data_IF_295820067457
#
_entry.id   IF_295820067457
#
_cell.length_a   1.000
_cell.length_b   1.000
_cell.length_c   1.000
_cell.angle_alpha   90.00
_cell.angle_beta   90.00
_cell.angle_gamma   90.00
#
_symmetry.space_group_name_H-M   'P 1'
#
loop_
_entity.id
_entity.type
_entity.pdbx_description
1 polymer ?
#
# COMPACT_ATOMS: atom_id res chain seq x y z
N UNK A 1 44.27 -74.13 34.21
CA UNK A 1 42.97 -73.10 34.98
C UNK A 1 41.93 -72.28 34.23
N UNK A 2 40.73 -73.16 34.71
CA UNK A 2 39.52 -73.17 34.48
C UNK A 2 38.70 -71.70 34.54
N UNK A 3 38.42 -70.86 33.92
CA UNK A 3 37.88 -69.93 34.21
C UNK A 3 36.19 -70.31 34.32
N UNK A 4 35.90 -69.73 35.18
CA UNK A 4 34.77 -69.79 36.07
C UNK A 4 33.95 -68.54 35.36
N UNK A 5 32.99 -68.77 33.84
CA UNK A 5 31.74 -68.39 33.51
C UNK A 5 31.09 -67.82 34.29
N UNK A 6 31.01 -66.79 34.74
CA UNK A 6 29.76 -65.79 36.23
C UNK A 6 28.61 -66.49 35.40
N UNK A 7 27.75 -67.02 35.93
CA UNK A 7 25.82 -66.91 35.76
C UNK A 7 25.13 -65.26 35.54
N UNK A 8 24.81 -64.99 34.19
CA UNK A 8 24.20 -63.84 34.58
C UNK A 8 22.94 -63.79 35.27
N UNK A 9 23.04 -62.40 36.06
CA UNK A 9 21.85 -61.89 36.93
C UNK A 9 20.63 -61.78 36.81
N UNK A 10 19.86 -62.62 37.68
CA UNK A 10 18.21 -62.42 36.96
C UNK A 10 17.78 -60.90 36.53
N UNK A 11 17.58 -61.03 35.68
CA UNK A 11 16.80 -59.52 34.86
C UNK A 11 15.06 -58.96 35.63
N UNK A 12 15.22 -58.48 36.71
CA UNK A 12 14.01 -57.85 37.08
C UNK A 12 12.96 -57.77 35.73
N UNK A 13 11.76 -58.25 35.98
CA UNK A 13 11.07 -58.23 35.06
C UNK A 13 10.35 -56.31 34.97
N UNK A 14 10.77 -55.57 33.62
CA UNK A 14 10.44 -54.03 33.66
C UNK A 14 8.85 -53.55 33.45
N UNK A 15 8.28 -53.53 34.45
CA UNK A 15 7.14 -53.06 34.70
C UNK A 15 6.25 -52.01 33.79
N UNK A 16 5.54 -52.65 32.85
CA UNK A 16 4.84 -51.93 31.60
C UNK A 16 5.20 -50.63 32.52
N UNK A 17 4.89 -49.25 31.41
CA UNK A 17 4.47 -47.71 31.83
C UNK A 17 2.68 -48.12 32.33
N UNK A 18 2.60 -47.36 32.89
CA UNK A 18 0.88 -47.65 33.71
C UNK A 18 0.33 -46.61 31.95
N UNK A 19 -0.88 -47.03 31.60
CA UNK A 19 -1.45 -46.51 30.71
C UNK A 19 -1.57 -44.86 30.81
N UNK A 20 -1.17 -43.70 30.40
CA UNK A 20 -1.18 -42.37 30.59
C UNK A 20 -2.92 -42.06 30.57
N UNK A 21 -3.31 -41.75 31.58
CA UNK A 21 -4.87 -41.62 31.17
C UNK A 21 -5.06 -40.63 30.26
N UNK A 22 -6.19 -40.87 29.55
CA UNK A 22 -6.75 -39.85 28.25
C UNK A 22 -6.06 -37.82 29.08
N UNK A 23 -5.09 -37.69 28.27
CA UNK A 23 -4.70 -36.23 27.95
C UNK A 23 -5.68 -35.38 28.92
N UNK A 24 -5.58 -34.24 29.62
CA UNK A 24 -7.26 -33.34 29.83
C UNK A 24 -7.49 -32.76 28.80
N UNK A 25 -8.31 -32.22 28.40
CA UNK A 25 -8.91 -31.95 27.11
C UNK A 25 -8.18 -30.43 26.99
N UNK A 26 -7.29 -29.59 26.16
CA UNK A 26 -6.97 -28.70 25.89
C UNK A 26 -7.61 -28.07 25.62
N UNK A 27 -7.63 -27.01 26.72
CA UNK A 27 -8.52 -26.15 27.10
C UNK A 27 -8.14 -25.30 25.49
N UNK A 28 -8.86 -25.09 25.05
CA UNK A 28 -8.74 -24.43 23.74
C UNK A 28 -9.06 -23.25 24.29
N UNK A 29 -8.05 -21.77 24.41
CA UNK A 29 -8.07 -20.54 25.05
C UNK A 29 -8.83 -20.59 23.86
N UNK A 30 -10.24 -20.10 23.79
CA UNK A 30 -11.00 -19.71 23.23
C UNK A 30 -10.75 -18.01 23.69
N UNK A 31 -9.85 -17.34 23.18
CA UNK A 31 -9.51 -15.72 22.84
C UNK A 31 -11.35 -15.36 23.18
N UNK A 32 -12.03 -15.05 23.54
CA UNK A 32 -12.71 -14.04 24.02
C UNK A 32 -12.46 -12.51 23.00
N UNK A 33 -13.37 -12.60 21.72
CA UNK A 33 -13.15 -11.41 21.38
C UNK A 33 -13.44 -10.34 21.68
N UNK A 34 -12.37 -9.71 22.49
CA UNK A 34 -12.97 -8.32 23.17
C UNK A 34 -13.45 -7.16 22.62
N UNK A 35 -13.35 -7.10 21.29
CA UNK A 35 -13.48 -5.91 20.39
C UNK A 35 -14.91 -6.94 19.19
N UNK A 36 -15.80 -6.35 18.84
CA UNK A 36 -16.32 -6.98 17.67
C UNK A 36 -15.70 -6.17 16.44
N UNK A 37 -15.34 -7.33 15.22
CA UNK A 37 -14.32 -7.42 14.29
C UNK A 37 -13.00 -7.05 14.05
N UNK A 38 -12.59 -7.53 13.31
CA UNK A 38 -11.14 -8.36 13.23
C UNK A 38 -10.81 -7.41 11.92
N UNK A 39 -9.64 -7.01 11.74
CA UNK A 39 -9.10 -7.10 10.31
C UNK A 39 -8.77 -7.52 9.74
N UNK A 40 -8.98 -8.03 8.16
CA UNK A 40 -8.83 -9.45 7.50
C UNK A 40 -7.63 -8.84 6.74
N UNK A 41 -6.73 -9.66 5.92
CA UNK A 41 -5.83 -9.53 5.46
C UNK A 41 -6.07 -10.91 4.46
N UNK A 42 -5.77 -9.83 2.97
CA UNK A 42 -6.02 -10.56 1.59
C UNK A 42 -4.57 -10.19 0.95
N UNK A 43 -4.27 -11.30 0.17
CA UNK A 43 -2.77 -11.15 -0.85
C UNK A 43 -3.87 -11.24 -2.19
N UNK A 44 -3.73 -10.63 -3.16
CA UNK A 44 -3.76 -10.40 -4.05
C UNK A 44 -2.83 -10.61 -5.02
N UNK A 45 -2.59 -12.01 -6.05
CA UNK A 45 -1.50 -12.04 -7.09
C UNK A 45 -1.35 -11.05 -8.07
N UNK A 46 -0.13 -11.69 -8.89
CA UNK A 46 -0.16 -10.73 -10.05
C UNK A 46 -1.04 -11.26 -11.55
N UNK A 47 -1.43 -12.73 -11.05
CA UNK A 47 -2.66 -13.05 -11.88
C UNK A 47 -4.17 -12.68 -11.26
N UNK A 48 -4.62 -11.88 -10.32
CA UNK A 48 -5.57 -11.54 -10.03
C UNK A 48 -6.10 -12.21 -8.99
N UNK A 49 -5.64 -13.44 -9.07
CA UNK A 49 -5.96 -14.35 -7.68
C UNK A 49 -6.20 -13.98 -6.49
N UNK A 50 -7.36 -14.42 -5.73
CA UNK A 50 -7.10 -13.42 -4.34
C UNK A 50 -7.15 -14.79 -3.04
N UNK A 51 -6.74 -14.58 -2.05
CA UNK A 51 -6.08 -15.36 -0.98
C UNK A 51 -6.44 -14.92 0.29
N UNK A 52 -8.01 -15.40 0.82
CA UNK A 52 -7.66 -14.73 2.38
C UNK A 52 -6.88 -15.35 3.31
N UNK A 53 -6.07 -14.70 3.67
CA UNK A 53 -4.83 -14.67 4.70
C UNK A 53 -5.41 -14.95 6.15
N UNK A 54 -6.21 -13.78 6.62
CA UNK A 54 -6.22 -14.24 7.73
C UNK A 54 -8.41 -13.52 7.55
N UNK A 55 -9.04 -14.06 8.17
CA UNK A 55 -10.72 -13.63 8.06
C UNK A 55 -11.19 -13.03 9.86
N UNK A 56 -12.31 -12.54 9.38
CA UNK A 56 -12.88 -11.63 10.64
C UNK A 56 -13.19 -13.14 11.55
N UNK A 57 -13.55 -14.09 11.29
CA UNK A 57 -14.11 -15.28 11.86
C UNK A 57 -13.14 -16.20 11.79
N UNK A 58 -11.34 -15.68 12.11
CA UNK A 58 -10.44 -16.78 12.73
C UNK A 58 -10.45 -17.80 11.40
N UNK A 59 -11.30 -18.20 10.06
CA UNK A 59 -11.54 -18.94 9.45
C UNK A 59 -10.87 -18.48 8.13
N UNK A 60 -10.27 -19.10 7.38
CA UNK A 60 -9.72 -18.92 6.08
C UNK A 60 -10.46 -19.97 4.90
N UNK A 61 -11.58 -19.45 3.94
CA UNK A 61 -12.30 -20.10 2.88
C UNK A 61 -11.24 -20.13 1.70
N UNK A 62 -10.01 -19.59 1.88
CA UNK A 62 -9.02 -19.88 0.51
C UNK A 62 -8.14 -20.85 0.79
N UNK A 63 -8.29 -21.96 1.80
CA UNK A 63 -7.41 -23.11 1.81
C UNK A 63 -6.11 -22.10 2.14
N UNK A 64 -5.88 -21.31 2.90
CA UNK A 64 -4.32 -20.37 3.22
C UNK A 64 -4.72 -19.35 4.62
N UNK A 65 -3.59 -19.79 4.98
CA UNK A 65 -3.67 -18.54 6.50
C UNK A 65 -2.45 -18.32 7.05
N UNK A 66 -2.65 -16.84 6.89
CA UNK A 66 -1.55 -16.82 8.05
C UNK A 66 -0.50 -17.47 9.13
N UNK A 67 0.60 -17.54 8.86
CA UNK A 67 0.97 -18.43 10.48
C UNK A 67 1.75 -17.33 11.67
N UNK A 68 2.52 -18.01 12.35
CA UNK A 68 3.36 -17.30 13.31
C UNK A 68 4.32 -16.34 12.55
N UNK A 69 4.90 -15.21 13.32
CA UNK A 69 6.69 -14.81 12.87
C UNK A 69 6.30 -14.01 11.61
N UNK A 70 4.90 -13.54 11.83
CA UNK A 70 4.85 -12.44 10.71
C UNK A 70 5.79 -10.73 10.90
N UNK A 71 6.81 -10.39 10.14
CA UNK A 71 7.48 -9.42 10.22
C UNK A 71 7.44 -8.67 9.37
N UNK A 72 7.69 -6.98 9.22
CA UNK A 72 7.57 -6.07 8.23
C UNK A 72 6.58 -5.73 7.42
N UNK A 73 5.51 -5.51 9.04
CA UNK A 73 4.13 -4.97 8.54
C UNK A 73 3.87 -3.99 9.62
N UNK A 74 4.42 -3.73 10.56
CA UNK A 74 4.46 -2.26 11.12
C UNK A 74 5.12 -1.46 10.75
N UNK A 75 6.17 -0.08 11.54
CA UNK A 75 7.09 0.52 11.29
C UNK A 75 7.72 0.28 10.50
N UNK A 76 7.99 1.06 9.27
CA UNK A 76 9.38 0.91 8.12
C UNK A 76 10.56 0.92 9.29
N UNK A 77 11.50 0.19 8.11
CA UNK A 77 13.14 1.04 9.32
C UNK A 77 13.26 2.23 8.73
N UNK A 78 13.55 3.28 9.44
CA UNK A 78 14.04 4.49 9.08
C UNK A 78 15.40 4.62 9.49
N UNK A 79 16.07 5.47 8.61
CA UNK A 79 17.74 5.88 8.62
C UNK A 79 17.66 7.01 8.48
N UNK A 80 18.21 7.73 9.56
CA UNK A 80 18.45 8.78 10.34
C UNK A 80 19.55 9.62 9.02
N UNK A 81 19.37 10.82 8.38
CA UNK A 81 20.92 11.39 7.86
C UNK A 81 21.52 12.17 9.44
N UNK A 82 22.28 11.95 9.88
CA UNK A 82 23.40 12.43 11.06
C UNK A 82 24.59 13.50 10.57
N UNK A 83 24.73 14.55 10.84
CA UNK A 83 25.69 15.58 10.87
C UNK A 83 26.67 15.42 12.36
N UNK A 84 27.39 15.01 12.43
CA UNK A 84 28.70 15.70 14.15
C UNK A 84 29.55 16.58 13.73
N UNK A 85 29.91 17.15 14.89
CA UNK A 85 30.75 17.91 14.96
C UNK A 85 31.86 17.64 15.60
N UNK A 86 33.18 17.94 15.43
CA UNK A 86 34.51 17.34 16.16
C UNK A 86 34.66 18.16 17.58
N UNK A 87 33.57 19.48 17.41
CA UNK A 87 33.36 20.28 18.72
C UNK A 87 32.08 20.18 19.41
N UNK A 88 31.12 19.51 19.61
CA UNK A 88 30.20 19.09 19.94
C UNK A 88 29.86 17.52 20.05
N UNK A 89 29.47 17.31 21.37
CA UNK A 89 29.05 15.90 21.92
C UNK A 89 27.61 15.86 21.03
N UNK A 90 27.33 14.30 20.11
CA UNK A 90 26.42 14.05 19.92
C UNK A 90 26.28 14.44 18.54
N UNK A 91 24.75 14.32 17.75
CA UNK A 91 24.78 14.36 16.00
C UNK A 91 23.60 15.11 16.11
N UNK A 92 23.35 15.82 14.84
CA UNK A 92 22.51 16.42 14.55
C UNK A 92 21.53 15.93 13.63
N UNK A 93 20.13 15.43 13.81
CA UNK A 93 19.67 14.95 12.34
C UNK A 93 19.28 16.12 11.45
N UNK A 94 19.44 15.76 10.20
CA UNK A 94 18.99 16.48 8.97
C UNK A 94 18.27 16.07 8.29
N UNK A 95 17.95 14.91 8.03
CA UNK A 95 16.49 14.08 7.47
C UNK A 95 16.51 12.55 7.85
N UNK A 96 15.91 12.12 6.96
CA UNK A 96 15.66 10.75 6.75
C UNK A 96 15.69 9.85 5.62
N UNK A 97 15.72 8.50 5.41
CA UNK A 97 15.12 7.73 4.36
C UNK A 97 14.48 7.01 5.14
N UNK A 98 13.21 5.99 4.06
CA UNK A 98 12.97 4.93 4.35
C UNK A 98 13.49 3.79 3.09
N UNK A 99 14.30 3.02 3.57
CA UNK A 99 14.72 1.88 2.55
C UNK A 99 13.40 0.75 2.24
N UNK A 100 13.53 0.14 0.84
CA UNK A 100 12.77 -1.07 0.94
C UNK A 100 12.02 -1.85 2.02
N UNK A 101 10.98 -2.18 2.02
CA UNK A 101 10.71 -2.86 2.98
C UNK A 101 10.85 -4.27 3.41
N UNK A 102 11.48 -4.96 4.07
CA UNK A 102 11.07 -6.76 4.03
C UNK A 102 10.18 -7.17 4.65
N UNK A 103 9.47 -7.68 4.31
CA UNK A 103 8.60 -8.74 4.66
C UNK A 103 8.48 -10.27 4.89
N UNK A 104 8.41 -10.49 5.79
CA UNK A 104 8.20 -12.21 5.53
C UNK A 104 6.93 -12.47 6.79
N UNK A 105 6.30 -13.83 6.25
CA UNK A 105 5.24 -14.43 7.17
C UNK A 105 5.50 -16.15 6.61
N UNK A 106 4.78 -16.52 7.64
CA UNK A 106 4.65 -17.96 7.09
C UNK A 106 2.99 -17.88 6.71
N UNK A 107 3.05 -18.95 5.77
CA UNK A 107 1.32 -19.28 5.53
C UNK A 107 1.34 -20.84 5.77
N UNK A 108 0.34 -21.10 6.04
CA UNK A 108 -0.32 -22.83 6.01
C UNK A 108 -1.25 -22.73 4.71
N UNK A 109 -0.68 -23.74 4.20
CA UNK A 109 -1.64 -24.06 2.81
C UNK A 109 -2.42 -25.59 2.39
N UNK A 110 -3.75 -25.53 2.68
CA UNK A 110 -4.30 -26.70 3.12
C UNK A 110 -5.39 -27.18 1.98
N UNK A 111 -5.34 -28.40 1.88
CA UNK A 111 -6.57 -29.19 0.90
C UNK A 111 -7.04 -30.42 1.99
N UNK A 112 -8.70 -30.50 1.87
CA UNK A 112 -9.10 -31.57 2.45
C UNK A 112 -9.86 -32.81 1.50
N UNK A 113 -9.50 -32.52 0.20
CA UNK A 113 -9.73 -33.68 -0.33
C UNK A 113 -8.99 -34.75 -0.89
N UNK A 114 -8.37 -34.96 -2.22
CA UNK A 114 -7.26 -35.39 -2.56
C UNK A 114 -6.07 -35.06 -2.59
N UNK A 115 -5.15 -35.76 -2.56
CA UNK A 115 -4.08 -35.30 -3.19
C UNK A 115 -3.54 -34.40 -4.35
N UNK A 116 -4.32 -35.00 -4.96
CA UNK A 116 -4.18 -34.31 -6.46
C UNK A 116 -4.91 -32.96 -6.37
N UNK A 117 -6.04 -32.67 -5.52
CA UNK A 117 -6.53 -31.31 -5.87
C UNK A 117 -5.60 -30.25 -4.37
N UNK A 118 -4.40 -30.97 -3.50
CA UNK A 118 -3.68 -30.58 -2.73
C UNK A 118 -2.71 -30.08 -3.60
N UNK A 119 -2.19 -30.66 -4.58
CA UNK A 119 -1.06 -30.39 -5.29
C UNK A 119 -1.54 -29.34 -6.42
N UNK A 120 -3.15 -29.33 -6.69
CA UNK A 120 -3.49 -28.08 -7.67
C UNK A 120 -3.58 -26.96 -6.76
N UNK A 121 -3.97 -26.91 -5.64
CA UNK A 121 -4.56 -26.02 -4.67
C UNK A 121 -2.73 -25.06 -4.39
N UNK A 122 -1.66 -26.21 -4.01
CA UNK A 122 -0.58 -25.59 -3.80
C UNK A 122 -0.07 -24.43 -4.69
N UNK A 123 -0.26 -25.02 -6.24
CA UNK A 123 0.50 -24.74 -7.20
C UNK A 123 -0.14 -23.75 -7.43
N UNK A 124 -1.36 -22.92 -7.52
CA UNK A 124 -2.36 -22.15 -7.93
C UNK A 124 -2.00 -21.19 -6.75
N UNK A 125 -1.17 -21.22 -5.33
CA UNK A 125 -0.50 -20.38 -4.37
C UNK A 125 0.40 -20.20 -4.94
N UNK A 126 1.20 -20.52 -4.91
CA UNK A 126 2.63 -20.17 -5.76
C UNK A 126 2.69 -19.52 -7.04
N UNK A 127 1.95 -20.13 -8.04
CA UNK A 127 1.76 -19.12 -8.98
C UNK A 127 1.01 -17.66 -8.77
N UNK A 128 0.41 -17.18 -7.44
CA UNK A 128 0.22 -16.05 -7.41
C UNK A 128 1.26 -15.06 -7.18
N UNK A 129 2.26 -15.79 -6.58
CA UNK A 129 3.51 -15.42 -5.70
C UNK A 129 4.83 -15.54 -6.67
N UNK A 130 4.77 -15.49 -8.05
CA UNK A 130 5.81 -15.22 -9.03
C UNK A 130 6.36 -14.22 -9.35
N UNK A 131 7.79 -14.51 -9.41
CA UNK A 131 8.70 -13.09 -9.45
C UNK A 131 7.98 -12.04 -10.65
N UNK A 132 8.39 -10.94 -10.09
CA UNK A 132 7.61 -9.88 -11.07
C UNK A 132 8.36 -9.25 -11.99
N UNK A 133 7.53 -9.34 -13.02
CA UNK A 133 8.37 -8.95 -14.15
C UNK A 133 7.89 -7.91 -15.40
N UNK A 134 8.68 -6.60 -15.49
CA UNK A 134 8.43 -5.50 -15.94
C UNK A 134 7.76 -5.72 -17.35
N UNK A 135 6.25 -5.03 -17.43
CA UNK A 135 5.45 -5.30 -18.43
C UNK A 135 4.85 -6.76 -18.94
N UNK A 136 4.45 -7.56 -17.98
CA UNK A 136 4.22 -9.08 -18.05
C UNK A 136 3.79 -9.54 -17.10
N UNK A 137 4.25 -9.02 -15.36
CA UNK A 137 4.06 -9.41 -14.30
C UNK A 137 4.24 -8.47 -13.30
N UNK A 138 3.21 -7.82 -12.51
CA UNK A 138 3.10 -6.60 -11.85
C UNK A 138 3.15 -6.80 -9.84
N UNK A 139 3.69 -6.48 -9.51
CA UNK A 139 3.45 -6.76 -7.85
C UNK A 139 2.20 -7.37 -7.37
N UNK A 140 2.68 -8.30 -6.40
CA UNK A 140 1.06 -8.90 -5.97
C UNK A 140 1.13 -7.77 -4.82
N UNK A 141 -0.34 -7.67 -4.28
CA UNK A 141 -0.38 -6.99 -2.89
C UNK A 141 -1.10 -7.75 -1.68
N UNK A 142 -0.72 -7.09 -0.63
CA UNK A 142 -1.39 -7.59 0.61
C UNK A 142 -2.10 -6.06 0.62
N UNK A 143 -3.31 -6.48 0.94
CA UNK A 143 -4.58 -5.68 1.69
C UNK A 143 -4.92 -5.70 3.12
N UNK A 144 -4.73 -4.82 4.02
CA UNK A 144 -5.39 -5.44 5.30
C UNK A 144 -7.28 -4.12 5.14
N UNK A 145 -7.55 -5.11 5.47
CA UNK A 145 -9.33 -4.19 5.74
C UNK A 145 -9.22 -4.51 7.18
N UNK A 146 -9.34 -2.97 7.84
CA UNK A 146 -9.58 -2.43 9.06
C UNK A 146 -11.42 -2.75 8.97
N UNK A 147 -11.81 -3.02 10.63
CA UNK A 147 -13.61 -3.55 10.66
C UNK A 147 -13.99 -1.99 10.67
N UNK A 148 -13.92 -0.97 9.93
CA UNK A 148 -14.81 -0.14 9.46
C UNK A 148 -14.93 0.19 8.41
N UNK A 149 -14.04 -0.74 7.83
CA UNK A 149 -14.04 -0.95 6.61
C UNK A 149 -12.61 -0.78 5.57
N UNK A 150 -12.29 0.42 6.42
CA UNK A 150 -11.38 1.07 5.66
C UNK A 150 -10.03 -0.29 5.24
N UNK A 151 -9.60 0.31 3.97
CA UNK A 151 -8.27 -0.64 3.31
C UNK A 151 -7.41 0.32 2.91
N UNK A 152 -6.13 -0.33 3.18
CA UNK A 152 -4.94 0.31 3.16
C UNK A 152 -3.90 -1.28 2.14
N UNK A 153 -3.06 -1.14 1.58
CA UNK A 153 -2.44 -2.07 0.96
C UNK A 153 -0.54 -1.76 0.83
N UNK A 154 0.09 -3.07 0.44
CA UNK A 154 1.29 -3.28 0.07
C UNK A 154 1.50 -3.29 -1.07
N UNK A 155 2.40 -2.76 -1.98
CA UNK A 155 3.24 -3.72 -3.68
C UNK A 155 4.10 -4.43 -2.87
N UNK A 156 3.69 -5.93 -3.11
CA UNK A 156 5.18 -6.69 -2.88
C UNK A 156 5.46 -7.33 -3.54
N UNK A 157 6.91 -7.42 -4.06
CA UNK A 157 7.68 -8.37 -4.67
C UNK A 157 7.76 -9.72 -4.37
N UNK A 158 7.55 -10.97 -4.54
CA UNK A 158 7.83 -12.21 -4.17
C UNK A 158 9.61 -12.22 -4.42
N UNK A 159 10.48 -12.76 -2.81
CA UNK A 159 11.69 -13.46 -3.33
C UNK A 159 11.51 -14.83 -2.83
N UNK A 160 11.95 -15.47 -3.81
CA UNK A 160 12.43 -17.29 -3.71
C UNK A 160 13.94 -17.59 -2.77
N UNK A 161 13.83 -17.82 -1.97
CA UNK A 161 15.37 -17.90 -1.29
C UNK A 161 15.65 -19.57 -1.29
N UNK A 162 14.74 -20.08 -1.90
CA UNK A 162 14.53 -21.53 -2.21
C UNK A 162 15.28 -22.55 -1.27
N UNK A 163 14.85 -22.71 0.07
CA UNK A 163 15.57 -22.71 1.53
C UNK A 163 14.82 -24.12 2.14
N UNK A 164 13.60 -24.48 1.57
CA UNK A 164 12.51 -25.30 1.80
C UNK A 164 12.42 -27.00 2.12
N UNK A 165 12.84 -27.33 3.02
CA UNK A 165 13.02 -28.76 3.18
C UNK A 165 11.74 -29.13 3.40
N UNK A 166 11.34 -30.68 2.91
CA UNK A 166 10.32 -31.49 3.04
C UNK A 166 10.53 -32.50 3.89
N UNK A 167 9.90 -32.28 5.04
CA UNK A 167 10.30 -33.84 6.20
C UNK A 167 9.60 -34.66 5.82
N UNK A 168 7.92 -34.46 5.38
CA UNK A 168 6.99 -35.53 4.82
C UNK A 168 6.74 -34.71 3.59
N UNK A 169 6.44 -35.69 2.94
CA UNK A 169 5.69 -35.74 1.43
C UNK A 169 3.96 -34.93 1.59
N UNK A 170 3.92 -33.16 1.30
CA UNK A 170 2.82 -32.49 2.05
C UNK A 170 1.64 -33.14 1.01
N UNK A 171 1.54 -33.81 0.55
CA UNK A 171 0.34 -34.65 -0.96
C UNK A 171 -0.14 -35.75 -0.10
N UNK A 172 0.42 -36.03 0.83
CA UNK A 172 -0.03 -37.18 1.75
C UNK A 172 -0.82 -36.67 3.06
N UNK A 173 -0.32 -35.49 3.76
CA UNK A 173 -0.67 -35.12 4.80
C UNK A 173 -1.95 -33.98 4.64
N UNK A 174 -1.81 -33.40 3.60
CA UNK A 174 -2.63 -32.69 2.61
C UNK A 174 -2.48 -31.08 3.48
N UNK A 175 -1.73 -30.40 3.70
CA UNK A 175 -1.43 -29.49 4.38
C UNK A 175 0.38 -28.98 4.34
N UNK A 176 0.96 -27.92 3.77
CA UNK A 176 2.17 -27.55 4.14
C UNK A 176 2.29 -26.01 4.95
N UNK A 177 3.78 -25.71 5.62
CA UNK A 177 3.55 -24.43 6.36
C UNK A 177 5.02 -23.83 5.45
N UNK A 178 4.61 -22.76 4.81
CA UNK A 178 5.94 -22.28 3.74
C UNK A 178 6.32 -20.26 4.56
N UNK A 179 7.54 -20.57 4.68
CA UNK A 179 8.02 -19.26 4.87
C UNK A 179 7.70 -18.39 3.51
N UNK A 180 7.31 -16.99 3.10
CA UNK A 180 7.23 -16.41 1.64
C UNK A 180 7.93 -15.08 2.65
N UNK A 181 8.96 -14.62 1.67
CA UNK A 181 9.70 -13.51 1.59
C UNK A 181 9.44 -12.35 0.43
N UNK A 182 9.54 -11.12 0.74
CA UNK A 182 8.78 -10.39 -0.37
C UNK A 182 9.54 -8.82 0.28
N UNK A 183 9.64 -7.99 -0.89
CA UNK A 183 9.91 -6.63 -0.79
C UNK A 183 9.14 -5.79 -1.13
N UNK A 184 8.53 -4.85 -0.41
CA UNK A 184 7.95 -3.62 -0.66
C UNK A 184 9.10 -2.51 -1.16
N UNK A 185 9.04 -2.07 -2.36
CA UNK A 185 10.25 -1.25 -2.47
C UNK A 185 9.91 0.15 -2.76
N UNK A 186 7.82 0.55 -2.70
CA UNK A 186 7.45 1.39 -2.05
C UNK A 186 7.05 1.38 -0.67
N UNK A 187 7.98 1.55 0.37
CA UNK A 187 7.55 1.01 1.67
C UNK A 187 6.36 1.39 2.46
N UNK A 188 5.63 1.88 1.94
CA UNK A 188 4.23 2.55 2.88
C UNK A 188 3.45 1.97 2.20
N UNK A 189 2.85 1.78 3.06
CA UNK A 189 0.82 1.63 2.98
C UNK A 189 0.45 2.74 2.23
N UNK A 190 -0.64 1.99 1.35
CA UNK A 190 -1.41 2.98 0.63
C UNK A 190 -2.96 2.58 0.49
N UNK A 191 -3.70 3.68 0.93
CA UNK A 191 -5.32 3.70 0.69
C UNK A 191 -5.68 3.94 -0.39
N UNK A 192 -7.20 3.84 -0.60
CA UNK A 192 -7.77 4.38 -1.98
C UNK A 192 -7.62 5.86 -1.91
N UNK A 193 -6.97 6.22 -2.95
CA UNK A 193 -7.15 7.74 -3.18
C UNK A 193 -8.67 8.18 -2.27
N UNK A 194 -8.13 9.97 -1.98
CA UNK A 194 -9.32 10.52 -1.48
C UNK A 194 -10.01 10.89 -2.86
N UNK A 195 -11.00 11.27 -2.53
CA UNK A 195 -11.97 11.47 -3.67
C UNK A 195 -11.68 13.29 -4.08
N UNK A 196 -11.99 13.45 -5.49
CA UNK A 196 -11.17 14.65 -5.94
C UNK A 196 -11.69 16.16 -5.50
N UNK A 197 -10.65 16.65 -5.29
CA UNK A 197 -11.29 18.22 -4.96
C UNK A 197 -11.22 19.01 -6.37
N UNK A 198 -12.34 19.74 -6.73
CA UNK A 198 -12.47 20.53 -7.84
C UNK A 198 -12.18 21.76 -7.57
N UNK A 199 -11.64 22.60 -8.45
CA UNK A 199 -11.34 23.64 -8.69
C UNK A 199 -12.08 24.23 -10.09
N UNK A 200 -13.16 25.47 -10.40
CA UNK A 200 -13.49 25.11 -11.30
C UNK A 200 -13.87 27.21 -11.15
N UNK A 201 -13.27 27.73 -11.78
CA UNK A 201 -13.70 29.42 -12.08
C UNK A 201 -15.34 29.46 -11.63
N UNK A 202 -15.43 30.03 -10.83
CA UNK A 202 -17.03 30.38 -10.50
C UNK A 202 -17.32 31.29 -11.48
N UNK A 203 -18.58 30.96 -12.69
CA UNK A 203 -18.89 32.15 -13.59
C UNK A 203 -19.55 33.56 -12.49
N UNK A 204 -18.56 34.28 -13.25
CA UNK A 204 -18.77 35.76 -12.86
C UNK A 204 -20.21 35.91 -12.62
N UNK A 205 -20.67 35.49 -11.65
CA UNK A 205 -21.88 36.41 -10.93
C UNK A 205 -21.69 38.03 -11.08
N UNK A 206 -21.53 38.63 -11.98
CA UNK A 206 -21.29 40.09 -11.59
C UNK A 206 -21.57 40.82 -10.71
N UNK A 207 -20.85 41.18 -9.65
CA UNK A 207 -20.69 41.57 -8.04
C UNK A 207 -22.04 43.26 -8.12
N UNK A 208 -22.63 43.14 -9.34
CA UNK A 208 -23.43 43.85 -9.59
C UNK A 208 -24.54 43.45 -10.57
N UNK A 209 -24.76 42.58 -10.45
CA UNK A 209 -25.71 41.80 -11.38
C UNK A 209 -27.46 41.55 -10.44
N UNK A 210 -27.19 43.15 -9.74
CA UNK A 210 -29.14 43.23 -9.56
C UNK A 210 -29.93 43.44 -10.69
N UNK A 211 -30.78 42.59 -11.22
CA UNK A 211 -32.37 42.55 -11.87
C UNK A 211 -32.57 44.04 -12.05
N UNK A 212 -33.12 44.44 -13.24
CA UNK A 212 -33.62 45.41 -13.71
C UNK A 212 -33.36 46.18 -14.20
N UNK A 213 -32.37 46.51 -15.30
CA UNK A 213 -32.51 47.79 -15.81
C UNK A 213 -31.44 48.88 -15.40
N UNK A 214 -30.16 48.46 -14.98
CA UNK A 214 -29.07 49.40 -14.89
C UNK A 214 -27.74 48.95 -15.64
N UNK A 215 -28.02 49.76 -16.57
CA UNK A 215 -26.69 50.13 -17.06
C UNK A 215 -25.47 50.23 -16.59
N UNK A 216 -24.73 49.33 -15.60
CA UNK A 216 -23.71 49.19 -15.09
C UNK A 216 -22.46 48.80 -15.94
N UNK A 217 -21.23 49.20 -15.92
CA UNK A 217 -20.42 48.89 -16.88
C UNK A 217 -19.50 47.89 -16.53
N UNK A 218 -19.27 47.00 -17.56
CA UNK A 218 -18.90 45.44 -17.42
C UNK A 218 -17.21 45.97 -17.16
N UNK A 219 -17.06 45.89 -15.66
CA UNK A 219 -15.81 45.23 -15.38
C UNK A 219 -15.49 44.19 -15.64
N UNK A 220 -15.00 43.76 -16.11
CA UNK A 220 -14.04 42.71 -16.63
C UNK A 220 -12.89 42.26 -16.09
N UNK A 221 -12.63 42.17 -14.73
CA UNK A 221 -11.71 41.59 -14.51
C UNK A 221 -10.74 40.62 -15.23
N UNK A 222 -9.83 41.07 -15.83
CA UNK A 222 -9.22 40.12 -17.02
C UNK A 222 -8.56 39.53 -15.94
N UNK A 223 -9.07 37.79 -16.37
CA UNK A 223 -8.58 36.32 -15.98
C UNK A 223 -7.15 36.47 -15.64
N UNK A 224 -6.55 36.27 -14.02
CA UNK A 224 -6.46 35.33 -13.52
C UNK A 224 -7.04 34.86 -11.93
N UNK A 225 -7.48 33.75 -12.90
CA UNK A 225 -8.39 33.23 -11.67
C UNK A 225 -7.30 32.37 -10.74
N UNK A 226 -6.71 32.73 -9.96
CA UNK A 226 -6.37 32.11 -8.64
C UNK A 226 -7.25 31.35 -7.81
N UNK A 227 -7.52 30.14 -7.52
CA UNK A 227 -8.42 29.74 -6.79
C UNK A 227 -8.25 29.79 -4.68
N UNK A 228 -8.09 31.47 -4.68
CA UNK A 228 -8.26 31.39 -3.12
C UNK A 228 -8.42 30.84 -2.23
N UNK A 229 -7.83 29.95 -1.16
CA UNK A 229 -8.25 29.14 -0.35
C UNK A 229 -8.57 27.86 -0.46
N UNK A 230 -7.95 27.47 -1.94
CA UNK A 230 -7.79 26.18 -2.22
C UNK A 230 -6.90 25.63 -0.81
N UNK A 231 -7.43 23.63 -0.46
CA UNK A 231 -6.95 22.72 0.37
C UNK A 231 -7.43 21.64 0.27
N UNK A 232 -6.13 21.03 0.61
CA UNK A 232 -6.53 19.64 0.88
C UNK A 232 -6.06 19.09 2.14
N UNK A 233 -6.97 17.42 2.36
CA UNK A 233 -6.34 16.99 3.47
C UNK A 233 -5.27 15.67 3.02
N UNK A 234 -4.26 15.81 3.73
CA UNK A 234 -3.29 14.74 3.81
C UNK A 234 -3.70 13.91 5.02
N UNK A 235 -4.51 12.46 4.88
CA UNK A 235 -4.55 11.89 6.49
C UNK A 235 -3.51 10.80 6.48
N UNK A 236 -2.50 10.61 5.86
CA UNK A 236 -1.15 9.98 5.90
C UNK A 236 -0.50 10.36 6.71
N UNK A 237 0.65 9.31 6.68
CA UNK A 237 2.10 9.83 7.83
C UNK A 237 2.96 10.40 7.11
N UNK A 238 2.95 10.29 5.84
CA UNK A 238 4.06 11.09 4.95
C UNK A 238 3.21 11.95 3.34
N UNK A 239 4.59 12.77 3.47
CA UNK A 239 3.93 13.73 2.04
C UNK A 239 3.31 12.76 0.87
N UNK A 240 2.57 12.83 0.35
CA UNK A 240 1.65 12.36 -0.39
C UNK A 240 1.69 13.20 -2.13
N UNK A 241 1.91 12.38 -3.23
CA UNK A 241 1.91 13.43 -4.05
C UNK A 241 1.09 13.38 -4.92
N UNK A 242 0.35 14.25 -5.22
CA UNK A 242 -0.88 14.76 -5.76
C UNK A 242 -1.11 14.35 -7.60
N UNK A 243 -1.98 13.72 -7.53
CA UNK A 243 -2.46 13.67 -8.88
C UNK A 243 -3.46 14.70 -9.81
N UNK A 244 -2.85 15.64 -10.60
CA UNK A 244 -4.13 16.86 -11.00
C UNK A 244 -4.34 15.92 -12.22
N UNK A 245 -6.04 16.16 -12.27
CA UNK A 245 -6.70 16.47 -13.80
C UNK A 245 -6.87 17.58 -14.27
N UNK A 246 -6.60 18.24 -15.52
CA UNK A 246 -6.49 19.39 -15.64
C UNK A 246 -7.58 19.31 -17.09
N UNK A 247 -8.97 20.20 -16.89
CA UNK A 247 -9.72 20.41 -17.74
C UNK A 247 -10.07 21.50 -18.74
N UNK A 248 -9.99 21.17 -20.17
CA UNK A 248 -9.66 22.38 -20.84
C UNK A 248 -10.83 22.95 -20.80
N UNK A 249 -11.04 24.91 -21.62
CA UNK A 249 -9.96 25.28 -22.18
C UNK A 249 -9.03 25.59 -21.54
N UNK A 250 -7.71 25.98 -21.90
CA UNK A 250 -6.74 26.65 -21.30
C UNK A 250 -5.21 26.31 -22.69
N UNK A 251 -4.31 27.36 -21.88
CA UNK A 251 -3.06 27.76 -22.45
C UNK A 251 -2.27 27.63 -21.65
N UNK A 252 -2.03 27.83 -20.30
CA UNK A 252 -1.18 27.65 -19.16
C UNK A 252 -1.70 27.55 -17.99
N UNK A 253 -1.43 26.41 -16.97
CA UNK A 253 -1.69 26.21 -15.58
C UNK A 253 -0.67 26.11 -14.84
N UNK A 254 -0.90 27.01 -13.67
CA UNK A 254 0.11 26.96 -12.35
C UNK A 254 -0.29 26.27 -11.09
N UNK A 255 0.37 24.87 -10.92
CA UNK A 255 -0.07 24.12 -9.63
C UNK A 255 0.44 23.87 -8.76
N UNK A 256 0.56 23.61 -7.46
CA UNK A 256 1.61 23.43 -6.35
C UNK A 256 1.09 23.81 -5.21
N UNK A 257 2.10 23.87 -4.20
CA UNK A 257 1.90 24.18 -2.64
C UNK A 257 2.41 26.13 -2.81
N UNK A 258 1.98 26.65 -1.48
CA UNK A 258 2.30 28.21 -1.52
C UNK A 258 4.11 27.58 -1.12
N UNK A 259 4.60 28.48 -2.23
CA UNK A 259 6.09 28.26 -2.46
C UNK A 259 7.07 27.20 -3.16
N UNK A 260 6.25 26.44 -3.95
CA UNK A 260 6.61 25.40 -4.35
C UNK A 260 5.47 25.09 -6.07
N UNK A 261 5.38 26.11 -6.59
CA UNK A 261 5.31 26.19 -7.77
C UNK A 261 5.52 25.54 -9.51
N UNK A 262 4.53 24.84 -9.74
CA UNK A 262 4.92 24.44 -11.08
C UNK A 262 3.84 24.76 -12.65
N UNK A 263 4.56 25.83 -13.56
CA UNK A 263 4.05 26.27 -14.40
C UNK A 263 3.81 25.00 -15.88
N UNK A 264 3.25 24.84 -16.36
CA UNK A 264 2.47 23.83 -17.09
C UNK A 264 2.02 24.37 -18.28
N UNK A 265 2.64 25.00 -19.19
CA UNK A 265 2.10 25.58 -21.00
C UNK A 265 1.85 24.65 -21.67
N UNK A 266 0.71 24.66 -22.22
CA UNK A 266 0.33 23.56 -23.41
C UNK A 266 -1.27 24.06 -23.37
N UNK A 267 -1.37 23.80 -24.81
CA UNK A 267 -3.01 24.18 -25.33
C UNK A 267 -3.58 23.13 -25.42
N UNK A 268 -4.95 22.78 -24.17
CA UNK A 268 -5.94 21.80 -24.18
C UNK A 268 -7.43 22.69 -24.47
N UNK A 269 -7.94 21.80 -25.68
CA UNK A 269 -9.11 22.17 -26.25
C UNK A 269 -10.49 22.34 -25.25
N UNK A 270 -11.55 22.75 -25.44
CA UNK A 270 -12.61 22.63 -24.20
C UNK A 270 -13.09 20.76 -24.72
N UNK A 271 -13.38 20.30 -23.75
CA UNK A 271 -13.60 19.05 -23.95
C UNK A 271 -12.56 17.67 -23.72
N UNK A 272 -11.18 18.18 -24.12
CA UNK A 272 -10.17 17.87 -23.34
C UNK A 272 -9.44 17.79 -22.10
N UNK A 273 -8.90 16.16 -21.53
CA UNK A 273 -8.41 16.15 -20.43
C UNK A 273 -6.93 16.06 -20.55
N UNK A 274 -5.89 16.42 -19.02
CA UNK A 274 -5.10 16.16 -19.12
C UNK A 274 -4.70 15.43 -17.38
N UNK A 275 -4.16 14.17 -17.22
CA UNK A 275 -3.93 14.17 -15.94
C UNK A 275 -1.92 13.77 -15.66
N UNK A 276 -1.93 14.80 -15.15
CA UNK A 276 -0.38 15.01 -14.50
C UNK A 276 0.07 14.37 -13.62
N UNK A 277 0.60 12.92 -12.94
CA UNK A 277 0.80 12.56 -12.07
C UNK A 277 2.39 13.25 -11.61
N UNK A 278 2.80 13.55 -10.26
CA UNK A 278 3.59 14.13 -9.86
C UNK A 278 4.43 13.51 -8.87
N UNK A 279 4.11 11.61 -8.58
CA UNK A 279 4.92 10.67 -7.76
C UNK A 279 6.34 10.89 -8.89
N UNK A 280 7.56 10.93 -7.95
CA UNK A 280 9.03 11.21 -8.49
C UNK A 280 8.79 9.56 -9.18
N UNK A 281 8.67 8.97 -8.59
CA UNK A 281 8.57 7.63 -9.24
C UNK A 281 7.81 7.14 -11.08
N UNK A 282 6.63 7.74 -10.72
CA UNK A 282 6.07 7.54 -11.73
C UNK A 282 5.26 9.02 -12.53
N UNK A 283 6.57 9.55 -12.42
CA UNK A 283 6.26 11.02 -12.96
C UNK A 283 5.62 10.91 -14.35
N UNK A 284 4.12 11.50 -14.93
CA UNK A 284 3.93 11.18 -16.16
C UNK A 284 2.83 12.78 -16.53
N UNK A 285 2.68 12.67 -17.69
CA UNK A 285 1.53 13.62 -18.18
C UNK A 285 0.59 12.98 -19.30
N UNK A 286 -0.41 12.69 -19.27
CA UNK A 286 -0.92 11.94 -20.01
C UNK A 286 -2.56 12.85 -20.52
N UNK A 287 -2.78 12.62 -21.55
CA UNK A 287 -3.98 12.61 -22.12
C UNK A 287 -5.34 11.58 -21.61
N UNK A 288 -6.38 11.71 -21.98
CA UNK A 288 -7.49 11.11 -21.78
C UNK A 288 -7.45 9.95 -22.26
N UNK A 289 -6.71 9.70 -22.98
CA UNK A 289 -6.63 7.92 -23.92
C UNK A 289 -5.49 7.43 -23.22
N UNK A 290 -4.75 8.06 -22.19
CA UNK A 290 -3.72 7.64 -21.74
C UNK A 290 -2.06 7.60 -22.47
N UNK A 291 -2.05 8.67 -23.39
CA UNK A 291 -0.94 9.04 -24.32
C UNK A 291 -0.36 9.74 -23.43
N UNK A 292 1.18 9.22 -23.65
CA UNK A 292 2.46 10.94 -23.11
C UNK A 292 1.80 12.14 -24.00
N UNK A 293 1.61 12.92 -23.04
CA UNK A 293 1.46 14.48 -24.19
C UNK A 293 2.69 15.20 -22.91
N UNK A 294 3.71 16.23 -23.81
CA UNK A 294 4.67 17.01 -23.44
C UNK A 294 4.20 18.45 -23.65
N UNK A 295 4.12 18.98 -22.27
CA UNK A 295 4.07 20.64 -22.36
C UNK A 295 4.91 21.40 -23.55
N UNK A 296 4.52 22.47 -23.84
CA UNK A 296 5.22 23.03 -24.03
C UNK A 296 6.68 23.93 -23.60
N UNK A 297 5.79 23.79 -22.60
CA UNK A 297 7.13 24.69 -21.48
C UNK A 297 6.60 24.20 -19.91
N UNK A 298 7.62 23.74 -19.42
CA UNK A 298 7.01 23.21 -17.61
C UNK A 298 8.43 24.23 -16.70
N UNK A 299 7.72 25.05 -16.26
CA UNK A 299 8.91 25.87 -15.64
C UNK A 299 8.24 26.07 -14.09
N UNK A 300 8.77 26.48 -13.20
CA UNK A 300 9.01 26.87 -11.67
C UNK A 300 9.81 25.88 -10.94
N UNK A 301 9.32 25.39 -9.48
CA UNK A 301 9.74 24.42 -8.94
C UNK A 301 10.01 23.32 -9.48
N UNK A 302 10.03 22.54 -8.72
CA UNK A 302 10.06 20.93 -8.87
C UNK A 302 8.63 20.45 -8.58
N UNK A 303 7.66 18.98 -9.16
CA UNK A 303 6.36 19.08 -8.20
C UNK A 303 6.91 18.77 -6.80
N UNK A 304 5.97 19.73 -5.95
CA UNK A 304 5.76 19.46 -4.66
C UNK A 304 4.52 18.32 -4.10
N UNK A 305 4.89 17.64 -3.03
CA UNK A 305 4.29 16.93 -2.35
C UNK A 305 3.34 17.26 -0.86
N UNK A 306 2.47 16.92 -0.73
CA UNK A 306 1.27 17.57 0.16
C UNK A 306 1.99 16.85 1.27
N UNK A 307 2.02 17.80 2.29
CA UNK A 307 2.74 17.06 3.60
C UNK A 307 1.26 16.58 4.49
N UNK A 308 1.40 15.93 5.40
CA UNK A 308 0.64 15.13 5.83
C UNK A 308 -0.12 16.60 6.84
N UNK A 309 -1.65 16.65 7.11
CA UNK A 309 -2.12 17.22 7.79
C UNK A 309 -4.11 17.55 7.29
N UNK A 310 -4.21 18.13 7.80
CA UNK A 310 -5.68 18.81 7.55
C UNK A 310 -5.64 20.33 6.68
N UNK A 311 -6.55 20.46 6.05
CA UNK A 311 -6.79 21.96 5.54
C UNK A 311 -5.13 22.29 4.19
N UNK A 312 -4.29 21.31 4.09
CA UNK A 312 -2.87 21.73 3.89
C UNK A 312 -2.95 23.31 2.45
N UNK A 313 -2.84 24.04 2.15
CA UNK A 313 -3.10 24.95 1.43
C UNK A 313 -2.20 24.52 0.28
N UNK A 314 -3.34 24.98 -1.24
CA UNK A 314 -2.74 24.25 -2.62
C UNK A 314 -3.20 25.48 -3.15
N UNK A 315 -2.30 25.59 -4.34
CA UNK A 315 -2.17 26.59 -5.13
C UNK A 315 -2.77 26.31 -6.84
N UNK A 316 -3.66 26.51 -6.88
CA UNK A 316 -4.16 26.07 -8.66
C UNK A 316 -4.54 27.40 -9.30
N UNK A 317 -3.60 27.79 -10.50
CA UNK A 317 -4.60 28.45 -11.13
C UNK A 317 -4.24 28.05 -12.96
N UNK A 318 -5.63 28.63 -13.58
CA UNK A 318 -5.56 28.50 -14.73
C UNK A 318 -5.65 30.17 -15.41
N UNK A 319 -5.12 29.63 -16.78
CA UNK A 319 -5.30 30.72 -17.72
C UNK A 319 -6.40 30.33 -18.80
N UNK A 320 -7.56 30.75 -18.80
CA UNK A 320 -9.53 30.35 -19.35
C UNK A 320 -10.08 29.50 -18.56
N UNK A 321 -10.73 29.17 -19.03
CA UNK A 321 -11.85 28.28 -18.53
C UNK A 321 -12.07 27.06 -18.06
N UNK A 322 -10.97 26.20 -17.63
CA UNK A 322 -10.71 25.36 -17.58
C UNK A 322 -11.15 24.94 -16.10
N UNK A 323 -11.22 23.56 -15.54
CA UNK A 323 -11.45 23.19 -14.49
C UNK A 323 -10.64 22.13 -14.13
N UNK A 324 -9.84 22.19 -12.65
CA UNK A 324 -8.67 21.30 -12.30
C UNK A 324 -9.14 20.49 -10.87
N UNK A 325 -9.05 19.39 -11.01
CA UNK A 325 -9.31 18.36 -10.16
C UNK A 325 -8.36 17.85 -9.79
N UNK A 326 -7.90 17.35 -8.61
CA UNK A 326 -6.93 16.80 -7.36
C UNK A 326 -7.56 16.23 -6.68
N UNK A 327 -6.53 15.09 -6.59
CA UNK A 327 -6.50 13.74 -5.98
C UNK A 327 -5.30 13.32 -5.18
N UNK A 328 -5.25 12.70 -3.69
CA UNK A 328 -4.26 12.64 -3.06
C UNK A 328 -4.38 10.75 -2.86
N UNK A 329 -3.57 10.22 -3.09
CA UNK A 329 -2.73 8.76 -2.53
C UNK A 329 -2.66 8.85 -1.13
N UNK A 330 -3.15 8.61 -0.04
CA UNK A 330 -2.28 8.98 1.45
C UNK A 330 -1.30 8.11 1.56
N UNK A 331 -0.08 8.04 2.45
CA UNK A 331 0.81 7.14 2.51
C UNK A 331 1.01 6.90 4.15
N UNK A 332 0.89 5.70 4.30
CA UNK A 332 0.96 5.52 5.97
C UNK A 332 2.31 4.55 6.21
N UNK A 333 2.86 4.68 7.44
CA UNK A 333 3.88 4.08 8.11
C UNK A 333 3.06 1.93 8.44
N UNK A 334 2.06 2.38 8.71
CA UNK A 334 0.50 0.79 9.36
C UNK A 334 -0.57 0.39 8.15
N UNK A 335 -0.32 -0.79 8.22
CA UNK A 335 -1.57 -1.10 7.44
C UNK A 335 -2.92 -0.72 8.86
N UNK A 336 -2.94 -0.21 9.88
CA UNK A 336 -3.74 -0.31 10.43
C UNK A 336 -3.80 1.10 11.20
#
# INVERSE_FOLDING_TARGET
MPVLLASPEPTTPVTPPTPVGPLPPIERYVYEDHFPGLASFTWTGWDGSTWELLCRDHTSASGVALGRRTRGLHFPQIDPYTVESPSVDGASVTGYVVPPREVFFTVRVWQHGSSQEWIDHDRRWWRSMLPVLPGVRSPGRLTVTAPNGGRRWLELHPEHKGDHDYDVDPSKRGWETYGVYLTAYRPFWTSDPLPAKTFQQGGSSGFFGGAVGGKGAPFVIGGSSAFGGAVIDNPGDEPAWPVWTLHGPFTQVKIGTPGALTTIVMDVAAGESITVNTDPLAQAVTDQDGRSRYPSQLAGAPFSSIPPGKDVPLVAEVSGQGRIDVTVQPLYYRGW
#
